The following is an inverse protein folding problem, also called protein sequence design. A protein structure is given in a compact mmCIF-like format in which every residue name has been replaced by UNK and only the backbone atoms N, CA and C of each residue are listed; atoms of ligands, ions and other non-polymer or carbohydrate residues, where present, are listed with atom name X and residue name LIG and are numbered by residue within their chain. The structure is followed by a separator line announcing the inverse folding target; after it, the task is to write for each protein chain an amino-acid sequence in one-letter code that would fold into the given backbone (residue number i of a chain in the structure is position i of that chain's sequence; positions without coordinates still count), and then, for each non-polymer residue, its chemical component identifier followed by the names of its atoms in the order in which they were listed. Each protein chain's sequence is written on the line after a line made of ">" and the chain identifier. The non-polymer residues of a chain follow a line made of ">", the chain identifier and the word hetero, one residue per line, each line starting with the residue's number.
data_IF_212138811806
#
_entry.id   IF_212138811806
#
_cell.length_a   1.000
_cell.length_b   1.000
_cell.length_c   1.000
_cell.angle_alpha   90.00
_cell.angle_beta   90.00
_cell.angle_gamma   90.00
#
_symmetry.space_group_name_H-M   'P 1'
#
loop_
_entity.id
_entity.type
_entity.pdbx_description
1 polymer ?
#
# COMPACT_ATOMS: atom_id res chain seq x y z
N UNK A 1 0.25 -6.26 -0.32
CA UNK A 1 0.43 -6.53 -1.71
C UNK A 1 -0.02 -6.13 -2.60
N UNK A 2 0.42 -5.81 -3.72
CA UNK A 2 -0.35 -5.86 -4.47
C UNK A 2 -1.63 -5.26 -5.04
N UNK A 3 -1.48 -3.66 -4.47
CA UNK A 3 -2.56 -2.90 -4.87
C UNK A 3 -1.71 -1.80 -5.85
N UNK A 4 -2.41 -0.91 -6.64
CA UNK A 4 -1.92 0.14 -7.63
C UNK A 4 -1.81 1.82 -6.52
N UNK A 5 -0.85 2.26 -6.56
CA UNK A 5 -0.35 3.54 -6.06
C UNK A 5 -1.06 4.30 -6.93
N UNK A 6 -1.41 4.00 -8.55
CA UNK A 6 -2.31 5.18 -9.48
C UNK A 6 -3.78 5.14 -9.07
N UNK A 7 -3.87 4.40 -8.44
CA UNK A 7 -5.63 4.22 -8.46
C UNK A 7 -5.75 4.40 -6.43
N UNK A 8 -4.97 3.99 -5.64
CA UNK A 8 -5.20 4.39 -4.50
C UNK A 8 -4.59 5.96 -4.35
N UNK A 9 -2.99 5.98 -4.27
CA UNK A 9 -2.21 7.51 -4.06
C UNK A 9 -2.55 8.22 -5.60
N UNK A 10 -2.67 8.31 -6.91
CA UNK A 10 -2.97 9.74 -7.59
C UNK A 10 -4.45 10.02 -7.69
N UNK A 11 -5.48 8.33 -7.22
CA UNK A 11 -6.76 9.11 -7.79
C UNK A 11 -7.59 9.41 -6.52
N UNK A 12 -7.16 8.89 -5.55
CA UNK A 12 -8.15 8.88 -4.40
C UNK A 12 -7.29 9.47 -3.09
N UNK A 13 -5.86 9.71 -3.29
CA UNK A 13 -5.23 10.15 -1.64
C UNK A 13 -4.70 11.68 -2.45
N UNK A 14 -3.47 11.43 -2.91
CA UNK A 14 -2.64 12.59 -2.64
C UNK A 14 -2.18 13.00 -4.60
N UNK A 15 -2.35 12.35 -5.16
CA UNK A 15 -2.77 13.13 -6.39
C UNK A 15 -3.42 14.24 -7.45
N UNK A 16 -3.12 15.25 -7.93
CA UNK A 16 -3.92 16.35 -8.63
C UNK A 16 -5.25 16.21 -8.47
N UNK A 17 -5.68 15.16 -9.13
CA UNK A 17 -6.84 14.98 -9.41
C UNK A 17 -7.64 13.79 -8.81
N UNK A 18 -9.23 13.97 -8.71
CA UNK A 18 -10.18 12.99 -7.55
C UNK A 18 -11.29 12.37 -9.16
N UNK A 19 -11.87 11.23 -9.14
CA UNK A 19 -12.16 11.29 -10.02
C UNK A 19 -13.97 11.48 -9.37
N UNK A 20 -14.98 11.99 -9.97
CA UNK A 20 -16.40 11.85 -9.63
C UNK A 20 -17.33 11.09 -9.45
N UNK A 21 -18.31 11.31 -8.71
CA UNK A 21 -19.41 9.94 -8.48
C UNK A 21 -20.09 9.83 -9.83
N UNK A 22 -19.82 10.62 -10.85
CA UNK A 22 -20.06 10.05 -11.95
C UNK A 22 -19.69 9.46 -12.82
N UNK A 23 -18.31 8.67 -12.69
CA UNK A 23 -17.47 7.77 -13.16
C UNK A 23 -16.60 8.21 -13.83
N UNK A 24 -16.84 9.55 -14.33
CA UNK A 24 -16.27 10.18 -15.85
C UNK A 24 -15.64 11.29 -15.81
N UNK A 25 -15.67 12.19 -14.97
CA UNK A 25 -15.45 13.44 -14.87
C UNK A 25 -14.22 13.52 -13.71
N UNK A 26 -13.38 14.57 -13.82
CA UNK A 26 -12.18 14.71 -12.80
C UNK A 26 -12.24 16.08 -12.54
N UNK A 27 -11.78 16.19 -11.24
CA UNK A 27 -11.89 17.80 -9.86
C UNK A 27 -10.52 17.78 -9.57
N UNK A 28 -10.62 18.55 -9.56
CA UNK A 28 -8.96 19.02 -9.14
C UNK A 28 -8.97 18.85 -7.04
N UNK A 29 -7.50 18.12 -7.28
CA UNK A 29 -7.50 18.09 -5.59
C UNK A 29 -6.59 19.28 -5.30
N UNK A 30 -7.32 20.03 -4.62
CA UNK A 30 -6.53 21.23 -4.05
C UNK A 30 -5.23 20.99 -2.70
N UNK A 31 -5.13 19.45 -2.38
CA UNK A 31 -4.55 19.45 -1.52
C UNK A 31 -3.42 18.61 -1.77
N UNK A 32 -3.46 18.22 -3.38
CA UNK A 32 -2.45 17.50 -4.09
C UNK A 32 -1.08 17.69 -3.92
N UNK A 33 0.22 16.71 -3.57
CA UNK A 33 1.38 16.90 -3.36
C UNK A 33 2.32 17.38 -4.66
N UNK A 34 1.89 17.08 -5.22
CA UNK A 34 2.25 17.67 -6.99
C UNK A 34 2.08 19.18 -6.82
N UNK A 35 2.01 20.09 -6.07
CA UNK A 35 2.11 21.26 -5.37
C UNK A 35 3.12 21.67 -5.27
N UNK A 36 3.88 21.35 -4.30
CA UNK A 36 5.14 21.63 -3.98
C UNK A 36 6.34 20.06 -4.45
N UNK A 37 6.12 19.40 -4.92
CA UNK A 37 6.91 18.08 -5.78
C UNK A 37 6.34 17.43 -6.81
N UNK A 38 7.84 16.98 -7.36
CA UNK A 38 7.33 16.04 -8.32
C UNK A 38 6.94 14.66 -7.99
N UNK A 39 5.40 14.34 -8.33
CA UNK A 39 5.25 12.63 -7.75
C UNK A 39 5.43 11.74 -8.74
N UNK A 40 5.64 11.37 -8.99
CA UNK A 40 5.58 9.47 -9.29
C UNK A 40 4.93 8.55 -8.48
N UNK A 41 3.90 7.85 -9.67
CA UNK A 41 3.09 6.64 -8.96
C UNK A 41 3.36 5.57 -9.73
N UNK A 42 4.31 4.57 -8.76
CA UNK A 42 4.96 3.55 -9.80
C UNK A 42 3.43 2.22 -9.59
N UNK A 43 2.74 1.51 -10.47
CA UNK A 43 1.98 0.56 -9.94
C UNK A 43 2.85 -0.58 -9.76
N UNK A 44 3.44 -1.28 -9.12
CA UNK A 44 4.26 -2.80 -8.75
C UNK A 44 4.04 -3.48 -7.71
N UNK A 45 4.16 -5.21 -7.82
CA UNK A 45 5.23 -5.85 -8.84
C UNK A 45 4.40 -5.55 -10.46
N UNK A 46 4.83 -6.59 -11.40
CA UNK A 46 3.97 -7.17 -12.43
C UNK A 46 2.99 -7.36 -11.81
N UNK A 47 1.78 -7.56 -12.64
CA UNK A 47 0.28 -7.78 -12.16
C UNK A 47 -0.67 -6.85 -11.33
N UNK A 48 -0.13 -5.69 -11.05
CA UNK A 48 -0.60 -4.65 -10.70
C UNK A 48 -1.16 -3.81 -11.46
N UNK A 49 -2.75 -3.30 -11.47
CA UNK A 49 -3.17 -2.43 -12.79
C UNK A 49 -2.89 -2.47 -13.68
N UNK A 50 -1.78 -1.92 -14.53
CA UNK A 50 -2.05 -2.06 -15.95
C UNK A 50 -0.51 -2.57 -15.71
N UNK A 51 0.64 -2.87 -14.85
CA UNK A 51 1.66 -3.04 -14.96
C UNK A 51 1.89 -4.66 -15.33
N UNK A 52 2.34 -5.18 -16.30
CA UNK A 52 2.38 -6.85 -16.58
C UNK A 52 3.98 -7.07 -16.96
N UNK A 53 3.49 -8.29 -17.25
CA UNK A 53 4.88 -9.32 -17.61
C UNK A 53 4.56 -10.12 -18.93
N UNK A 54 4.95 -10.46 -20.05
CA UNK A 54 4.63 -11.45 -20.63
C UNK A 54 4.55 -13.12 -20.14
N UNK A 55 5.86 -13.16 -18.89
CA UNK A 55 6.06 -14.21 -18.42
C UNK A 55 4.94 -14.98 -17.26
N UNK A 56 4.29 -15.78 -17.60
CA UNK A 56 2.91 -16.15 -15.98
C UNK A 56 3.95 -16.23 -15.07
N UNK A 57 4.88 -16.95 -14.75
CA UNK A 57 5.40 -17.30 -13.40
C UNK A 57 6.26 -16.21 -12.80
N UNK A 58 6.17 -14.75 -13.66
CA UNK A 58 6.36 -13.28 -12.63
C UNK A 58 5.35 -12.69 -11.50
N UNK A 59 3.89 -13.49 -11.92
CA UNK A 59 3.16 -13.19 -11.28
C UNK A 59 2.79 -14.17 -10.15
N UNK A 60 3.76 -15.07 -10.00
CA UNK A 60 3.66 -16.53 -9.03
C UNK A 60 4.83 -16.39 -8.17
N UNK A 61 5.58 -15.86 -8.59
CA UNK A 61 7.16 -15.44 -8.56
C UNK A 61 7.58 -14.16 -7.20
N UNK A 62 6.37 -13.08 -7.73
CA UNK A 62 6.66 -11.60 -6.70
C UNK A 62 6.85 -11.85 -5.31
N UNK A 63 8.03 -11.26 -4.93
CA UNK A 63 8.17 -11.56 -3.47
C UNK A 63 8.49 -10.10 -3.05
N UNK A 64 9.16 -9.55 -2.10
CA UNK A 64 9.75 -8.10 -1.31
C UNK A 64 11.07 -7.94 -1.94
N UNK A 65 12.26 -8.99 -2.53
CA UNK A 65 13.46 -9.19 -2.83
C UNK A 65 13.47 -8.76 -4.26
N UNK A 66 12.79 -9.27 -5.27
CA UNK A 66 12.02 -8.84 -6.57
C UNK A 66 11.54 -7.80 -6.88
N UNK A 67 10.27 -7.63 -6.14
CA UNK A 67 10.09 -6.05 -6.21
C UNK A 67 10.85 -5.16 -6.36
N UNK A 68 11.39 -5.08 -5.13
CA UNK A 68 12.69 -3.99 -4.77
C UNK A 68 13.34 -4.16 -6.02
N UNK A 69 14.21 -5.05 -6.07
CA UNK A 69 14.65 -5.16 -7.70
C UNK A 69 14.34 -4.59 -8.68
N UNK A 70 13.25 -5.39 -8.99
CA UNK A 70 12.19 -4.46 -10.32
C UNK A 70 12.24 -3.06 -10.96
N UNK A 71 11.87 -2.86 -9.24
CA UNK A 71 11.50 -1.16 -8.64
C UNK A 71 12.71 -0.12 -9.01
N UNK A 72 13.43 -0.77 -8.72
CA UNK A 72 15.32 0.09 -9.02
C UNK A 72 15.26 0.02 -10.18
N UNK A 73 15.25 -1.40 -11.08
CA UNK A 73 15.53 -1.51 -12.52
C UNK A 73 14.85 -0.45 -12.98
N UNK A 74 13.58 0.06 -12.58
CA UNK A 74 12.33 0.68 -13.33
C UNK A 74 13.07 1.72 -12.88
N UNK A 75 13.36 2.66 -11.97
CA UNK A 75 13.97 3.72 -11.98
C UNK A 75 15.28 4.54 -12.47
N UNK A 76 16.08 2.83 -12.55
CA UNK A 76 17.44 3.39 -13.39
C UNK A 76 16.66 3.54 -14.94
N UNK A 77 15.73 2.91 -15.62
CA UNK A 77 15.18 3.56 -16.95
C UNK A 77 14.24 4.73 -17.02
N UNK A 78 13.66 4.78 -15.74
CA UNK A 78 12.84 6.50 -16.18
C UNK A 78 14.51 7.60 -15.72
N UNK A 79 15.16 7.50 -14.86
CA UNK A 79 16.06 8.52 -14.91
C UNK A 79 16.80 8.48 -16.40
N UNK A 80 16.92 7.66 -17.48
CA UNK A 80 17.76 7.59 -18.51
C UNK A 80 16.42 7.91 -19.49
N UNK A 81 15.20 7.44 -19.41
CA UNK A 81 14.04 8.76 -19.67
C UNK A 81 13.82 9.97 -19.78
N UNK A 82 13.96 10.39 -18.59
CA UNK A 82 13.75 11.57 -18.01
C UNK A 82 15.01 12.32 -17.47
N UNK A 83 15.77 12.36 -18.10
CA UNK A 83 17.47 13.15 -18.00
C UNK A 83 17.57 14.25 -16.91
N UNK A 84 16.44 14.96 -17.17
CA UNK A 84 16.06 16.17 -16.39
C UNK A 84 16.00 16.17 -14.78
N UNK A 85 15.35 15.19 -14.03
CA UNK A 85 15.30 14.71 -12.77
C UNK A 85 16.76 14.00 -12.72
N UNK A 86 17.54 13.46 -13.47
CA UNK A 86 18.82 13.58 -12.80
C UNK A 86 19.61 14.19 -11.42
N UNK A 87 20.44 13.48 -10.85
CA UNK A 87 20.83 14.45 -9.79
C UNK A 87 19.73 15.04 -8.45
N UNK A 88 18.19 15.34 -9.04
CA UNK A 88 17.14 15.97 -8.49
C UNK A 88 17.66 15.19 -6.83
N UNK A 89 16.47 15.79 -5.65
CA UNK A 89 16.81 15.17 -4.20
C UNK A 89 15.53 14.34 -4.72
N UNK A 90 15.49 13.16 -4.47
CA UNK A 90 14.39 12.19 -4.35
C UNK A 90 14.33 11.49 -3.18
N UNK A 91 13.62 10.75 -3.09
CA UNK A 91 12.67 10.48 -2.30
C UNK A 91 11.62 9.81 -2.31
N UNK A 92 11.58 8.00 -1.44
CA UNK A 92 10.71 7.03 -1.44
C UNK A 92 9.84 7.28 -0.68
N UNK A 93 8.18 7.41 -0.72
CA UNK A 93 7.31 7.47 0.05
C UNK A 93 5.97 5.88 -0.21
N UNK A 94 5.39 5.69 0.51
CA UNK A 94 4.49 4.53 0.21
C UNK A 94 3.50 4.45 1.76
N UNK A 95 2.62 3.64 1.62
CA UNK A 95 1.65 3.16 2.68
C UNK A 95 1.47 1.90 2.93
N UNK A 96 0.65 1.01 4.00
CA UNK A 96 0.51 0.14 3.81
C UNK A 96 1.32 -1.22 3.95
N UNK A 97 1.06 -1.99 2.71
CA UNK A 97 2.12 -2.82 2.90
C UNK A 97 3.58 -2.15 2.22
N UNK A 98 3.99 -1.35 1.95
CA UNK A 98 4.64 -0.58 1.00
C UNK A 98 5.64 0.10 2.84
N UNK A 99 5.12 -0.46 4.00
CA UNK A 99 6.34 -0.68 4.76
C UNK A 99 7.55 -1.26 4.63
N UNK A 100 6.98 -2.47 3.94
CA UNK A 100 8.15 -3.73 3.36
C UNK A 100 9.36 -2.12 2.07
N UNK A 101 7.91 -2.37 1.07
CA UNK A 101 8.72 -2.14 -0.32
C UNK A 101 9.56 -0.68 -0.05
N UNK A 102 9.45 0.34 0.96
CA UNK A 102 10.46 1.38 0.93
C UNK A 102 10.92 1.38 1.27
N UNK A 103 11.36 0.98 2.39
CA UNK A 103 12.80 0.67 2.96
C UNK A 103 13.89 -0.47 2.22
N UNK A 104 12.71 -1.72 1.69
CA UNK A 104 13.97 -2.59 0.86
C UNK A 104 14.10 -1.67 -0.59
N UNK A 105 13.58 -0.99 -1.15
CA UNK A 105 13.78 0.11 -2.13
C UNK A 105 15.01 1.04 -2.11
N UNK A 106 14.94 1.42 -0.87
CA UNK A 106 15.48 2.65 -0.50
C UNK A 106 16.91 1.93 -0.22
N UNK A 107 17.09 0.51 0.33
CA UNK A 107 18.34 -0.13 0.74
C UNK A 107 19.11 -0.53 -0.43
N UNK A 108 18.37 -0.85 -1.67
CA UNK A 108 18.91 -1.28 -3.16
C UNK A 108 19.08 0.04 -3.55
N UNK A 109 18.56 1.02 -3.48
CA UNK A 109 19.14 2.31 -4.23
C UNK A 109 20.91 2.26 -3.65
N UNK A 110 20.60 2.51 -2.17
CA UNK A 110 21.74 2.65 -1.61
C UNK A 110 23.23 2.01 -1.81
N UNK A 111 22.35 0.60 -2.33
CA UNK A 111 23.67 -0.04 -2.00
C UNK A 111 24.52 0.09 -3.65
N UNK A 112 23.50 0.22 -4.21
CA UNK A 112 23.99 0.27 -5.55
C UNK A 112 23.90 1.61 -6.35
N UNK A 113 24.03 2.42 -5.44
CA UNK A 113 24.71 4.04 -5.47
C UNK A 113 26.06 4.07 -5.69
N UNK A 114 27.09 3.01 -5.90
CA UNK A 114 28.50 3.09 -6.23
C UNK A 114 28.99 4.00 -7.28
N UNK A 115 27.86 3.91 -8.50
CA UNK A 115 29.04 4.46 -9.82
C UNK A 115 27.84 5.48 -10.22
N UNK A 116 28.48 6.77 -11.36
CA UNK A 116 28.06 8.02 -11.54
C UNK A 116 27.01 7.60 -12.51
N UNK A 117 26.88 6.44 -13.24
CA UNK A 117 25.98 6.21 -14.38
C UNK A 117 24.69 5.94 -13.68
N UNK A 118 24.46 5.09 -12.31
CA UNK A 118 23.25 4.54 -11.70
C UNK A 118 23.18 5.54 -10.58
N UNK A 119 23.64 6.40 -10.06
CA UNK A 119 23.33 7.28 -8.71
C UNK A 119 22.26 7.79 -8.85
N UNK A 120 21.73 7.93 -7.65
CA UNK A 120 20.46 8.56 -7.05
C UNK A 120 20.57 8.92 -6.33
N UNK A 121 19.66 10.31 -5.89
CA UNK A 121 20.26 11.33 -5.38
C UNK A 121 19.12 10.70 -3.76
N UNK A 122 18.99 9.92 -3.51
CA UNK A 122 17.99 9.79 -2.23
C UNK A 122 18.47 10.18 -1.13
N UNK A 123 17.05 11.29 -0.32
CA UNK A 123 17.13 11.96 0.61
C UNK A 123 16.61 11.31 1.73
N UNK A 124 15.71 10.89 1.86
CA UNK A 124 14.96 9.86 2.32
C UNK A 124 13.81 9.49 2.13
N UNK A 125 13.14 8.71 3.33
CA UNK A 125 11.87 7.76 2.83
C UNK A 125 10.70 8.88 3.78
N UNK A 126 9.73 8.50 3.02
CA UNK A 126 8.22 8.43 4.13
C UNK A 126 7.14 7.25 4.39
N UNK A 127 6.80 6.71 5.37
CA UNK A 127 5.87 5.56 5.44
C UNK A 127 4.91 5.94 6.15
N UNK A 128 3.64 5.73 5.28
CA UNK A 128 2.06 6.13 5.95
C UNK A 128 1.62 4.66 6.36
N UNK A 129 1.01 4.54 7.59
CA UNK A 129 0.59 3.36 8.24
C UNK A 129 0.88 2.28 7.73
N UNK A 130 2.61 2.02 7.89
CA UNK A 130 2.79 1.05 7.17
C UNK A 130 2.93 -0.11 8.09
N UNK A 131 2.80 -1.33 7.52
CA UNK A 131 3.95 -3.17 8.37
C UNK A 131 5.06 -2.49 8.41
N UNK A 132 6.05 -2.54 9.81
CA UNK A 132 7.24 -2.26 9.72
C UNK A 132 7.74 -3.96 10.83
N UNK A 133 6.93 -4.27 11.52
CA UNK A 133 7.08 -5.97 11.82
C UNK A 133 6.38 -6.21 12.49
N UNK A 134 5.89 -7.70 11.88
CA UNK A 134 4.85 -8.56 11.74
C UNK A 134 4.44 -8.65 13.08
N UNK A 135 5.33 -8.86 14.10
CA UNK A 135 4.55 -9.68 15.49
C UNK A 135 3.88 -8.37 16.56
N UNK A 136 5.52 -7.17 16.34
CA UNK A 136 4.67 -5.80 16.99
C UNK A 136 3.53 -5.10 16.44
N UNK A 137 3.02 -5.42 14.74
CA UNK A 137 1.76 -4.68 14.28
C UNK A 137 0.55 -5.81 14.54
N UNK A 138 0.59 -6.99 14.68
CA UNK A 138 -0.19 -7.63 15.29
C UNK A 138 -0.66 -7.64 16.29
N UNK A 139 0.45 -7.45 17.23
CA UNK A 139 0.47 -7.11 18.81
C UNK A 139 -0.75 -5.54 19.24
N UNK A 140 -0.46 -4.62 18.41
CA UNK A 140 -0.74 -3.32 18.29
C UNK A 140 -2.26 -3.11 17.85
N UNK A 141 -2.54 -4.40 16.63
CA UNK A 141 -4.06 -4.37 16.27
C UNK A 141 -4.65 -4.47 17.00
N UNK A 142 -4.45 -5.35 17.92
CA UNK A 142 -5.17 -6.09 19.12
C UNK A 142 -5.30 -4.77 20.51
N UNK A 143 -4.39 -4.54 20.47
CA UNK A 143 -4.33 -3.28 21.46
C UNK A 143 -5.13 -2.31 21.18
N UNK A 144 -5.18 -1.75 19.57
CA UNK A 144 -6.00 -1.22 18.67
C UNK A 144 -7.85 -1.29 18.95
N UNK A 145 -8.10 -3.21 18.81
CA UNK A 145 -9.19 -2.79 18.42
C UNK A 145 -9.92 -3.08 20.13
N UNK A 146 -9.16 -3.29 20.99
CA UNK A 146 -9.71 -3.53 22.54
C UNK A 146 -9.99 -2.15 23.43
N UNK A 147 -9.10 -0.97 22.93
CA UNK A 147 -8.87 -0.05 23.73
C UNK A 147 -10.12 0.91 22.54
N UNK A 148 -10.50 0.45 21.61
CA UNK A 148 -11.76 1.23 20.97
C UNK A 148 -12.84 0.54 21.04
N UNK A 149 -13.06 -0.05 21.88
CA UNK A 149 -14.39 -1.41 21.99
C UNK A 149 -14.72 -2.18 21.13
N UNK A 150 -14.10 -1.96 20.34
CA UNK A 150 -14.42 -3.06 19.06
C UNK A 150 -14.26 -5.05 19.33
N UNK A 151 -13.68 -5.23 20.27
CA UNK A 151 -13.64 -6.50 20.90
C UNK A 151 -13.56 -6.22 22.39
N UNK A 152 -14.18 -7.59 23.52
CA UNK A 152 -14.63 -7.90 24.30
C UNK A 152 -13.40 -7.81 25.29
N UNK A 153 -13.54 -7.33 26.31
CA UNK A 153 -12.40 -8.31 27.36
C UNK A 153 -11.91 -9.74 27.63
N UNK A 154 -13.14 -10.20 27.24
CA UNK A 154 -12.72 -11.99 27.32
C UNK A 154 -11.49 -11.92 26.08
N UNK A 155 -12.14 -11.69 24.95
CA UNK A 155 -11.13 -11.99 23.75
C UNK A 155 -10.06 -11.03 23.58
N UNK A 156 -9.55 -9.82 24.48
CA UNK A 156 -8.23 -9.57 24.88
C UNK A 156 -7.59 -10.24 25.62
N UNK A 157 -8.37 -11.04 26.50
CA UNK A 157 -7.82 -11.78 27.80
C UNK A 157 -6.75 -13.08 27.34
N UNK A 158 -8.00 -13.44 26.02
CA UNK A 158 -7.03 -14.42 25.55
C UNK A 158 -5.71 -14.01 24.54
N UNK A 159 -5.84 -13.15 24.12
CA UNK A 159 -4.65 -12.52 23.38
C UNK A 159 -3.76 -12.13 24.35
N UNK A 160 -2.68 -12.70 24.07
CA UNK A 160 -0.85 -13.05 25.02
C UNK A 160 -0.31 -11.95 23.90
N UNK A 161 0.42 -11.18 23.77
CA UNK A 161 1.33 -10.77 22.99
C UNK A 161 2.40 -10.89 23.56
N UNK A 162 3.01 -12.24 23.12
CA UNK A 162 4.24 -13.07 24.00
C UNK A 162 5.28 -13.34 22.36
N UNK A 163 6.08 -12.45 22.19
CA UNK A 163 7.35 -12.65 21.61
C UNK A 163 7.38 -13.85 20.97
N UNK A 164 7.79 -13.83 19.43
CA UNK A 164 8.23 -14.80 18.16
C UNK A 164 7.36 -15.56 18.15
N UNK A 165 6.57 -15.94 18.03
CA UNK A 165 5.87 -17.11 17.09
C UNK A 165 4.38 -17.51 17.20
N UNK A 166 3.83 -15.92 17.77
CA UNK A 166 2.09 -16.21 17.80
C UNK A 166 1.28 -16.05 16.57
N UNK A 167 1.26 -15.57 15.73
CA UNK A 167 0.78 -15.13 14.12
C UNK A 167 0.14 -16.40 13.91
N UNK A 168 1.06 -17.57 13.64
CA UNK A 168 0.69 -19.20 13.27
C UNK A 168 0.14 -19.64 14.66
N UNK A 169 -0.20 -19.08 16.07
CA UNK A 169 -0.91 -20.00 16.65
C UNK A 169 -2.47 -19.96 16.51
N UNK A 170 -3.05 -21.37 16.60
CA UNK A 170 -4.23 -21.18 16.74
C UNK A 170 -5.37 -20.02 17.49
N UNK A 171 -5.10 -19.61 18.82
CA UNK A 171 -5.36 -18.54 19.50
C UNK A 171 -5.34 -17.18 18.40
N UNK A 172 -4.59 -16.50 18.07
CA UNK A 172 -4.35 -15.79 16.93
C UNK A 172 -5.79 -15.84 15.89
N UNK A 173 -5.57 -16.52 15.14
CA UNK A 173 -6.84 -17.11 14.25
C UNK A 173 -7.90 -17.51 14.57
N UNK A 174 -8.09 -17.89 16.10
CA UNK A 174 -9.59 -17.70 16.60
C UNK A 174 -9.87 -16.31 17.13
N UNK A 175 -8.83 -15.60 17.61
CA UNK A 175 -9.15 -14.25 18.04
C UNK A 175 -9.12 -13.34 17.04
N UNK A 176 -8.74 -13.22 15.81
CA UNK A 176 -9.32 -12.38 14.60
C UNK A 176 -10.83 -12.80 14.29
N UNK A 177 -10.82 -13.94 14.43
CA UNK A 177 -11.98 -14.62 13.38
C UNK A 177 -13.29 -13.78 14.12
N UNK A 178 -13.08 -14.40 15.83
CA UNK A 178 -13.93 -13.90 16.66
C UNK A 178 -14.08 -12.14 16.69
N UNK A 179 -12.97 -11.53 16.41
CA UNK A 179 -12.92 -9.75 16.59
C UNK A 179 -13.83 -9.24 15.50
N UNK A 180 -13.49 -10.22 14.32
CA UNK A 180 -14.66 -9.88 13.33
C UNK A 180 -15.58 -9.85 13.29
N UNK A 181 -16.22 -11.05 13.90
CA UNK A 181 -17.15 -11.07 14.00
C UNK A 181 -17.90 -10.20 15.27
N UNK A 182 -17.18 -9.55 16.68
CA UNK A 182 -17.40 -8.57 17.15
C UNK A 182 -17.52 -6.98 17.36
N UNK A 183 -16.51 -6.68 16.09
CA UNK A 183 -16.76 -5.60 15.83
C UNK A 183 -18.09 -5.18 14.47
N UNK A 184 -17.85 -6.22 13.84
CA UNK A 184 -19.35 -6.41 13.24
C UNK A 184 -18.72 -5.76 12.23
N UNK A 185 -19.82 -4.29 10.95
CA UNK A 185 -20.08 -3.79 9.68
C UNK A 185 -19.40 -2.80 10.20
N UNK A 186 -17.83 -2.34 10.11
CA UNK A 186 -17.14 -1.26 10.20
C UNK A 186 -15.90 -1.38 8.77
N UNK A 187 -15.74 -0.16 8.90
CA UNK A 187 -14.37 0.12 7.68
C UNK A 187 -13.13 -0.16 8.69
N UNK A 188 -12.32 -0.95 8.50
CA UNK A 188 -10.75 -1.45 9.52
C UNK A 188 -9.98 0.11 9.10
N UNK A 189 -9.86 0.15 7.93
CA UNK A 189 -9.37 1.36 7.55
C UNK A 189 -9.95 2.86 8.09
N UNK A 190 -11.09 2.90 8.43
CA UNK A 190 -11.50 4.12 9.17
C UNK A 190 -12.78 3.64 9.99
N UNK A 191 -12.37 3.50 11.17
CA UNK A 191 -13.66 2.93 12.21
C UNK A 191 -14.88 3.96 12.53
N UNK A 192 -14.51 5.32 12.27
CA UNK A 192 -15.61 6.22 12.17
C UNK A 192 -15.99 6.74 11.05
N UNK A 193 -15.37 6.02 10.17
CA UNK A 193 -15.94 6.14 8.44
C UNK A 193 -17.30 5.81 8.47
N UNK A 194 -18.13 6.21 6.89
CA UNK A 194 -19.10 5.83 7.01
C UNK A 194 -18.71 4.89 5.57
N UNK A 195 -19.31 3.26 5.21
CA UNK A 195 -19.42 2.54 4.25
C UNK A 195 -19.89 3.05 3.35
N UNK A 196 -19.31 2.17 1.89
CA UNK A 196 -20.22 2.19 0.73
C UNK A 196 -20.69 0.86 0.99
N UNK A 197 -22.66 1.16 0.36
CA UNK A 197 -23.21 0.32 0.25
C UNK A 197 -23.27 -0.07 -1.34
N UNK A 198 -22.42 0.04 -2.12
CA UNK A 198 -22.71 0.09 -3.45
C UNK A 198 -21.02 -0.90 -3.89
N UNK A 199 -20.41 -1.01 -3.36
CA UNK A 199 -18.88 -1.61 -3.04
C UNK A 199 -18.77 -2.36 -4.08
N UNK A 200 -18.37 -2.35 -5.31
CA UNK A 200 -18.09 -3.62 -6.53
C UNK A 200 -17.24 -5.15 -5.68
N UNK A 201 -16.00 -4.56 -4.94
CA UNK A 201 -15.72 -5.65 -3.86
C UNK A 201 -16.81 -6.09 -2.40
N UNK A 202 -17.09 -6.78 -2.39
CA UNK A 202 -18.24 -7.46 -0.98
C UNK A 202 -17.42 -7.42 0.30
N UNK A 203 -16.31 -7.36 0.15
CA UNK A 203 -15.61 -7.12 1.19
C UNK A 203 -15.54 -5.59 1.84
N UNK A 204 -15.87 -4.79 1.16
CA UNK A 204 -16.13 -3.28 1.40
C UNK A 204 -17.06 -2.80 1.00
N UNK A 205 -18.19 -3.64 0.86
CA UNK A 205 -19.45 -3.12 0.64
C UNK A 205 -20.41 -3.88 2.08
N UNK A 206 -21.01 -2.59 2.15
CA UNK A 206 -21.95 -2.56 3.60
C UNK A 206 -23.21 -3.91 3.05
N UNK A 207 -23.23 -4.86 3.17
CA UNK A 207 -24.77 -5.61 2.73
C UNK A 207 -26.03 -5.09 3.76
N UNK A 208 -25.94 -3.91 4.33
CA UNK A 208 -27.18 -3.15 4.87
C UNK A 208 -27.35 -2.06 5.46
N UNK A 209 -26.52 -1.15 5.23
CA UNK A 209 -26.43 0.59 4.95
C UNK A 209 -27.13 1.22 4.17
N UNK A 210 -27.79 1.76 4.05
CA UNK A 210 -28.95 2.70 2.72
C UNK A 210 -28.47 4.14 2.79
N UNK A 211 -27.64 4.55 3.40
CA UNK A 211 -27.75 5.82 4.04
C UNK A 211 -26.27 6.44 3.90
N UNK A 212 -25.71 5.98 2.84
CA UNK A 212 -24.56 7.34 2.37
C UNK A 212 -25.30 8.43 1.41
N UNK A 213 -25.68 9.01 2.07
CA UNK A 213 -26.71 10.43 1.71
C UNK A 213 -25.39 11.22 0.95
N UNK A 214 -24.63 11.34 0.07
CA UNK A 214 -23.58 12.36 0.03
C UNK A 214 -24.00 13.94 0.37
N UNK A 215 -23.19 13.78 1.74
CA UNK A 215 -23.26 15.05 2.33
C UNK A 215 -23.07 15.18 3.67
N UNK A 216 -23.36 13.76 4.76
CA UNK A 216 -23.22 14.13 5.67
C UNK A 216 -22.38 12.67 6.62
N UNK A 217 -21.28 12.77 6.30
CA UNK A 217 -19.61 12.46 5.94
C UNK A 217 -18.85 13.22 6.45
N UNK A 218 -17.97 12.75 7.63
CA UNK A 218 -16.60 13.95 7.65
C UNK A 218 -16.17 14.53 6.70
N UNK A 219 -16.21 15.74 6.51
CA UNK A 219 -16.02 17.02 5.98
C UNK A 219 -15.44 16.44 4.30
N UNK A 220 -16.16 16.18 3.58
CA UNK A 220 -15.37 15.53 2.43
C UNK A 220 -14.95 14.01 2.00
N UNK A 221 -14.87 13.32 2.57
CA UNK A 221 -14.95 11.91 2.93
C UNK A 221 -16.06 11.21 2.29
N UNK A 222 -15.71 10.49 0.97
CA UNK A 222 -17.11 9.34 -0.19
C UNK A 222 -16.49 8.51 0.30
N UNK A 223 -16.93 7.19 0.31
CA UNK A 223 -16.57 5.42 1.29
C UNK A 223 -16.78 5.02 -0.30
N UNK A 224 -17.03 5.41 -1.06
CA UNK A 224 -18.03 4.79 -2.58
C UNK A 224 -16.67 5.58 -3.50
N UNK A 225 -15.66 6.20 -3.32
CA UNK A 225 -15.05 6.52 -4.08
C UNK A 225 -14.00 5.24 -4.90
N UNK A 226 -13.74 4.05 -4.30
CA UNK A 226 -13.42 3.12 -4.97
C UNK A 226 -13.76 2.52 -5.89
N UNK A 227 -14.78 2.35 -6.12
CA UNK A 227 -16.09 1.88 -7.14
C UNK A 227 -15.70 3.19 -8.30
N UNK A 228 -16.22 4.21 -8.01
CA UNK A 228 -15.90 5.52 -9.03
C UNK A 228 -14.81 4.75 -9.86
N UNK A 229 -13.18 5.42 -9.17
CA UNK A 229 -11.93 5.20 -9.86
C UNK A 229 -11.97 4.09 -10.34
N UNK A 230 -12.28 2.37 -9.98
CA UNK A 230 -12.75 1.33 -10.43
C UNK A 230 -13.28 1.27 -11.91
N UNK A 231 -14.33 2.54 -12.15
CA UNK A 231 -14.96 2.19 -13.17
C UNK A 231 -14.28 3.36 -14.36
N UNK A 232 -14.31 4.22 -13.64
CA UNK A 232 -13.21 5.28 -14.60
C UNK A 232 -11.71 4.94 -15.34
N UNK A 233 -11.11 3.78 -14.40
CA UNK A 233 -9.72 3.46 -15.60
C UNK A 233 -10.23 2.43 -16.03
N UNK A 234 -11.17 1.25 -15.91
CA UNK A 234 -11.46 0.72 -17.32
C UNK A 234 -12.38 1.19 -18.06
N UNK A 235 -12.30 2.37 -18.45
CA UNK A 235 -12.84 3.28 -19.61
C UNK A 235 -11.96 3.11 -20.58
N UNK A 236 -12.25 2.77 -21.99
CA UNK A 236 -11.10 2.52 -22.73
C UNK A 236 -10.52 4.02 -23.34
N UNK A 237 -11.78 4.86 -23.60
CA UNK A 237 -10.83 6.58 -23.44
C UNK A 237 -10.06 6.98 -23.12
N UNK A 238 -10.09 6.45 -21.62
CA UNK A 238 -9.23 6.90 -20.03
C UNK A 238 -7.71 5.86 -20.35
N UNK A 239 -8.08 4.96 -21.07
CA UNK A 239 -7.36 3.47 -20.83
C UNK A 239 -6.06 4.29 -22.00
N UNK A 240 -6.88 5.10 -23.26
CA UNK A 240 -6.13 4.98 -24.16
C UNK A 240 -5.32 6.61 -24.20
N UNK A 241 -6.66 8.01 -23.45
CA UNK A 241 -5.38 8.69 -22.67
C UNK A 241 -4.36 8.36 -22.00
N UNK A 242 -4.33 7.56 -20.94
CA UNK A 242 -3.13 7.33 -20.02
C UNK A 242 -1.90 6.62 -20.81
N UNK A 243 -2.44 6.19 -21.93
CA UNK A 243 -1.38 5.40 -22.85
C UNK A 243 -1.37 4.16 -21.95
N UNK A 244 -2.28 3.76 -21.42
CA UNK A 244 -2.13 2.34 -20.32
C UNK A 244 -2.83 1.29 -21.21
N UNK A 245 -3.22 -0.02 -20.92
CA UNK A 245 -3.27 -1.52 -21.48
C UNK A 245 -3.19 -1.35 -23.04
N UNK A 246 -1.82 -0.85 -23.59
CA UNK A 246 -1.36 -0.68 -24.69
C UNK A 246 -1.10 -2.48 -25.41
N UNK A 247 -0.87 -3.21 -24.48
CA UNK A 247 -1.01 -4.47 -24.97
C UNK A 247 -2.09 -5.76 -24.99
N UNK A 248 -3.36 -4.95 -24.55
CA UNK A 248 -4.66 -5.55 -24.27
C UNK A 248 -4.30 -6.92 -23.08
N UNK A 249 -4.07 -6.56 -22.03
CA UNK A 249 -4.12 -6.88 -20.85
C UNK A 249 -5.41 -8.30 -20.80
N UNK A 250 -5.25 -9.33 -20.14
CA UNK A 250 -6.11 -10.60 -20.49
C UNK A 250 -7.21 -9.95 -19.03
N UNK A 251 -7.24 -8.80 -18.11
CA UNK A 251 -7.87 -8.80 -17.14
C UNK A 251 -8.44 -7.31 -17.12
N UNK A 252 -9.45 -6.83 -16.12
CA UNK A 252 -9.26 -5.32 -16.25
C UNK A 252 -8.45 -4.42 -15.17
N UNK A 253 -8.67 -4.01 -15.10
CA UNK A 253 -7.79 -2.90 -14.44
C UNK A 253 -8.74 -3.09 -13.27
N UNK A 254 -8.24 -3.31 -11.49
CA UNK A 254 -8.19 -3.39 -10.62
C UNK A 254 -7.44 -2.72 -9.31
N UNK A 255 -8.06 -2.60 -7.93
CA UNK A 255 -7.57 -1.50 -6.80
C UNK A 255 -6.32 -2.37 -6.31
N UNK A 256 -6.45 -3.50 -6.95
CA UNK A 256 -5.85 -4.56 -5.84
C UNK A 256 -5.45 -6.06 -6.51
N UNK A 257 -4.83 -6.42 -7.59
CA UNK A 257 -4.51 -7.50 -8.09
C UNK A 257 -5.48 -8.97 -7.75
N UNK A 258 -5.61 -9.27 -8.47
CA UNK A 258 -6.52 -10.55 -8.19
C UNK A 258 -5.50 -11.78 -8.57
N UNK A 259 -4.41 -11.48 -9.96
CA UNK A 259 -3.49 -12.10 -10.71
C UNK A 259 -2.12 -12.29 -9.89
N UNK A 260 -2.02 -11.48 -9.23
CA UNK A 260 -0.78 -11.73 -8.12
C UNK A 260 -0.75 -13.06 -6.69
N UNK A 261 -0.04 -13.67 -7.43
CA UNK A 261 0.75 -14.79 -5.98
C UNK A 261 1.52 -14.01 -5.50
N UNK A 262 1.42 -13.20 -4.18
CA UNK A 262 2.56 -12.36 -3.37
C UNK A 262 3.17 -13.39 -2.11
N UNK A 263 4.56 -13.75 -2.40
CA UNK A 263 5.09 -13.91 -1.13
C UNK A 263 5.72 -12.81 -0.57
N UNK A 264 5.34 -12.75 0.64
CA UNK A 264 5.97 -11.78 1.41
C UNK A 264 7.22 -12.89 2.00
N UNK A 265 8.62 -12.78 2.10
CA UNK A 265 9.36 -13.39 2.68
C UNK A 265 10.19 -12.19 3.70
N UNK A 266 10.27 -11.22 4.03
CA UNK A 266 10.33 -10.07 4.72
C UNK A 266 9.42 -10.60 6.01
N UNK A 267 9.62 -10.67 7.50
CA UNK A 267 8.74 -10.33 8.52
C UNK A 267 8.79 -8.85 9.34
N UNK A 268 10.62 -8.36 8.74
CA UNK A 268 10.63 -6.94 9.57
C UNK A 268 11.37 -6.32 8.80
N UNK A 269 11.39 -4.85 9.10
CA UNK A 269 12.02 -3.92 8.20
C UNK A 269 13.05 -3.37 9.33
N UNK A 270 13.40 -4.05 10.12
CA UNK A 270 14.13 -3.41 11.20
C UNK A 270 16.12 -4.84 10.97
N UNK A 271 16.05 -5.33 10.76
CA UNK A 271 17.32 -6.35 9.88
C UNK A 271 17.83 -5.52 8.66
N UNK A 272 17.10 -4.84 8.28
CA UNK A 272 17.84 -4.20 6.90
C UNK A 272 18.53 -2.81 7.75
N UNK A 273 17.63 -1.72 8.60
CA UNK A 273 18.58 -1.07 9.29
C UNK A 273 20.13 -1.39 9.97
N UNK A 274 20.11 -2.70 10.75
CA UNK A 274 20.68 -3.04 11.52
C UNK A 274 22.02 -3.51 10.37
N UNK A 275 21.90 -3.80 9.94
CA UNK A 275 23.17 -4.12 9.42
C UNK A 275 23.91 -3.56 8.45
N UNK A 276 23.35 -2.59 7.80
CA UNK A 276 23.89 -1.22 7.01
C UNK A 276 24.86 -0.58 7.88
N UNK A 277 24.28 0.28 9.43
CA UNK A 277 24.53 1.06 10.07
C UNK A 277 26.07 0.91 10.95
N UNK A 278 26.67 -0.17 10.90
CA UNK A 278 27.98 -0.72 11.46
C UNK A 278 28.09 0.07 13.21
N UNK A 279 26.48 -0.61 13.64
CA UNK A 279 26.63 0.19 15.34
C UNK A 279 26.85 -1.32 15.54
N UNK A 280 27.94 -1.42 16.20
CA UNK A 280 28.50 -2.28 16.79
C UNK A 280 27.86 -1.96 18.62
N UNK A 281 27.27 -2.96 18.25
CA UNK A 281 26.76 -2.97 20.06
C UNK A 281 27.65 -1.96 21.14
N UNK A 282 27.81 -1.25 21.37
CA UNK A 282 28.52 -0.88 22.59
C UNK A 282 27.65 -1.55 23.66
N UNK A 283 26.96 -2.31 23.83
CA UNK A 283 26.30 -2.60 25.55
C UNK A 283 27.38 -3.86 25.57
N UNK A 284 28.79 -3.12 25.88
CA UNK A 284 29.98 -4.24 26.55
C UNK A 284 30.02 -3.17 28.33
N UNK A 285 29.24 -4.03 29.49
CA UNK A 285 29.10 -3.61 30.38
C UNK A 285 28.54 -2.30 31.07
N UNK A 286 27.33 -2.46 31.56
CA UNK A 286 27.50 -1.66 32.87
C UNK A 286 26.69 -3.02 33.70
N UNK A 287 27.32 -3.13 35.09
CA UNK A 287 26.25 -3.88 35.74
C UNK A 287 25.51 -3.78 36.47
#
# INVERSE_FOLDING_TARGET
>A
PGCSSFGFGAMMELGPFRVNADNKTLHNNPYAWNRVANTLFLESPAGVGFSYSNTTSDYTNANDYTTAQDSYTFLLNWFERFPQYKNREFYIAGESYAGFYVPQLADTVLKNNNSNTSFINLKGVLIGNGLMNSETDDCGMVDYWWSHALISDEEYAEYRCNGSNYSETRSYMRTTVQAESERGQIDIYNIYGPLCAAHPNPIWAASTYTDASPGNGLDGFDPCTPGYVLTYLNTPEVQNALHANVTALPYPWDECSGVLGYTSNVTTVLSNIWENDGIRNTNSSLQ
#
